data_IF_064560905210
#
_entry.id   IF_064560905210
#
_cell.length_a   1.000
_cell.length_b   1.000
_cell.length_c   1.000
_cell.angle_alpha   90.00
_cell.angle_beta   90.00
_cell.angle_gamma   90.00
#
_symmetry.space_group_name_H-M   'P 1'
#
loop_
_entity.id
_entity.type
_entity.pdbx_description
1 polymer ?
#
# COMPACT_ATOMS: atom_id res chain seq x y z
N UNK A 1 -31.54 26.64 32.63
CA UNK A 1 -31.57 25.89 31.35
C UNK A 1 -31.72 24.50 31.53
N UNK A 2 -33.26 23.92 31.14
CA UNK A 2 -33.72 22.64 31.56
C UNK A 2 -32.79 22.14 30.01
N UNK A 3 -31.84 21.00 29.71
CA UNK A 3 -31.22 20.06 29.29
C UNK A 3 -32.59 19.41 29.02
N UNK A 4 -33.26 18.60 27.59
CA UNK A 4 -34.20 17.89 26.95
C UNK A 4 -33.17 16.23 26.79
N UNK A 5 -34.13 15.41 27.21
CA UNK A 5 -33.21 14.03 27.18
C UNK A 5 -32.87 14.24 25.58
N UNK A 6 -31.88 13.75 24.72
CA UNK A 6 -31.19 13.76 23.15
C UNK A 6 -32.44 11.98 23.17
N UNK A 7 -33.18 12.62 21.77
CA UNK A 7 -33.48 11.39 21.40
C UNK A 7 -32.84 10.28 21.12
N UNK A 8 -32.75 8.80 21.26
CA UNK A 8 -32.12 7.73 20.87
C UNK A 8 -31.76 8.20 19.79
N UNK A 9 -30.81 7.50 19.00
CA UNK A 9 -30.39 7.67 17.73
C UNK A 9 -31.30 6.72 16.93
N UNK A 10 -32.02 6.78 15.73
CA UNK A 10 -32.64 6.04 14.92
C UNK A 10 -31.88 5.35 14.67
N UNK A 11 -32.28 4.07 14.23
CA UNK A 11 -32.08 2.64 13.91
C UNK A 11 -30.54 3.62 12.49
N UNK A 12 -29.43 2.99 12.42
CA UNK A 12 -28.82 3.19 11.40
C UNK A 12 -29.25 2.13 10.08
N UNK A 13 -29.71 2.07 8.77
CA UNK A 13 -29.57 1.44 8.06
C UNK A 13 -28.20 0.45 8.08
N UNK A 14 -28.11 -0.58 8.25
CA UNK A 14 -27.34 -1.10 8.35
C UNK A 14 -27.06 -1.74 7.02
N UNK A 15 -25.70 -1.15 6.67
CA UNK A 15 -24.50 -0.96 5.29
C UNK A 15 -24.44 -2.64 4.83
N UNK A 16 -25.23 -3.66 5.70
CA UNK A 16 -25.64 -4.61 4.96
C UNK A 16 -26.46 -4.87 3.49
N UNK A 17 -27.27 -3.90 3.80
CA UNK A 17 -28.56 -4.03 2.56
C UNK A 17 -28.28 -3.21 1.28
N UNK A 18 -27.45 -2.39 1.73
CA UNK A 18 -26.79 -1.11 0.29
C UNK A 18 -25.19 -1.55 -0.34
N UNK A 19 -25.28 -2.86 -0.48
CA UNK A 19 -23.70 -3.73 -0.54
C UNK A 19 -23.16 -2.55 -1.90
N UNK A 20 -22.28 -1.57 -1.41
CA UNK A 20 -21.82 -0.60 -2.94
C UNK A 20 -21.21 -1.23 -3.38
N UNK A 21 -21.00 -1.54 -4.76
CA UNK A 21 -20.31 -2.53 -5.77
C UNK A 21 -19.99 -1.92 -6.75
N UNK A 22 -18.39 -1.85 -6.90
CA UNK A 22 -18.16 -1.11 -8.05
C UNK A 22 -16.65 -1.98 -8.99
N UNK A 23 -16.72 -1.23 -9.71
CA UNK A 23 -15.34 -2.19 -10.44
C UNK A 23 -13.95 -2.14 -9.85
N UNK A 24 -13.38 -3.05 -9.18
CA UNK A 24 -11.79 -3.75 -9.39
C UNK A 24 -11.16 -4.01 -10.29
N UNK A 25 -9.73 -4.36 -10.19
CA UNK A 25 -8.61 -5.01 -10.99
C UNK A 25 -9.01 -6.79 -10.19
N UNK A 26 -9.17 -7.07 -11.46
CA UNK A 26 -8.70 -8.65 -10.40
C UNK A 26 -6.78 -8.86 -10.57
N UNK A 27 -6.47 -9.60 -9.71
CA UNK A 27 -5.40 -10.24 -10.22
C UNK A 27 -5.39 -11.58 -10.16
N UNK A 28 -4.18 -12.02 -10.28
CA UNK A 28 -4.01 -14.18 -10.25
C UNK A 28 -3.79 -14.86 -9.34
N UNK A 29 -3.51 -13.85 -8.03
CA UNK A 29 -3.04 -14.54 -6.89
C UNK A 29 -4.71 -14.44 -6.35
N UNK A 30 -5.86 -13.87 -6.81
CA UNK A 30 -6.91 -13.71 -6.01
C UNK A 30 -7.68 -12.45 -5.76
N UNK A 31 -6.57 -11.67 -5.38
CA UNK A 31 -6.38 -10.46 -4.55
C UNK A 31 -7.28 -9.12 -5.65
N UNK A 32 -7.77 -8.72 -5.13
CA UNK A 32 -8.73 -7.61 -6.13
C UNK A 32 -8.15 -5.62 -5.83
N UNK A 33 -7.64 -4.92 -6.70
CA UNK A 33 -6.71 -3.76 -6.78
C UNK A 33 -8.52 -2.98 -6.83
N UNK A 34 -8.11 -1.94 -6.15
CA UNK A 34 -9.60 -0.84 -6.81
C UNK A 34 -8.20 0.54 -7.20
N UNK A 35 -7.39 0.14 -7.06
CA UNK A 35 -6.15 1.15 -8.45
C UNK A 35 -5.56 -0.16 -9.31
N UNK A 36 -4.99 0.35 -10.34
CA UNK A 36 -3.85 -0.33 -11.36
C UNK A 36 -2.57 0.62 -12.00
N UNK A 37 -1.64 0.84 -10.86
CA UNK A 37 -0.94 1.85 -10.76
C UNK A 37 0.42 1.06 -11.76
N UNK A 38 1.08 1.86 -12.15
CA UNK A 38 2.37 1.48 -12.39
C UNK A 38 3.60 1.89 -11.63
N UNK A 39 4.47 1.37 -10.57
CA UNK A 39 5.84 1.55 -9.90
C UNK A 39 6.96 2.04 -11.02
N UNK A 40 7.60 3.05 -11.06
CA UNK A 40 9.08 2.72 -10.87
C UNK A 40 9.23 2.94 -9.55
N UNK A 41 10.28 1.86 -9.62
CA UNK A 41 10.82 1.80 -8.38
C UNK A 41 12.70 1.92 -8.69
N UNK A 42 13.21 2.93 -7.64
CA UNK A 42 14.58 2.97 -7.35
C UNK A 42 15.01 1.89 -6.60
N UNK A 43 16.06 1.14 -6.61
CA UNK A 43 17.08 0.27 -6.15
C UNK A 43 17.81 0.25 -5.40
N UNK A 44 18.46 2.01 -5.21
CA UNK A 44 19.68 2.40 -4.87
C UNK A 44 19.62 4.01 -4.95
N UNK A 45 19.68 4.89 -3.74
CA UNK A 45 19.81 6.37 -4.00
C UNK A 45 20.53 7.08 -5.04
N UNK A 46 21.52 6.42 -5.70
CA UNK A 46 22.00 6.90 -7.33
C UNK A 46 21.21 6.63 -8.25
N UNK A 47 20.04 5.98 -8.02
CA UNK A 47 19.39 5.60 -9.46
C UNK A 47 18.05 6.38 -9.36
N UNK A 48 17.87 7.09 -7.75
CA UNK A 48 16.91 8.27 -7.49
C UNK A 48 16.27 9.07 -8.55
N UNK A 49 17.56 10.05 -8.55
CA UNK A 49 16.89 11.24 -10.03
C UNK A 49 16.75 10.68 -11.29
N UNK A 50 17.17 9.30 -11.27
CA UNK A 50 17.09 9.19 -12.75
C UNK A 50 15.45 8.15 -12.75
N UNK A 51 15.10 7.68 -11.47
CA UNK A 51 13.77 7.28 -11.41
C UNK A 51 12.49 8.45 -11.95
N UNK A 52 12.88 9.06 -10.88
CA UNK A 52 12.13 10.85 -10.84
C UNK A 52 12.16 11.22 -11.80
N UNK A 53 12.45 11.22 -12.41
CA UNK A 53 12.73 11.65 -14.07
C UNK A 53 11.55 10.94 -15.18
N UNK A 54 11.87 9.53 -14.95
CA UNK A 54 11.00 9.23 -15.65
C UNK A 54 9.81 8.55 -15.32
N UNK A 55 9.37 9.02 -14.11
CA UNK A 55 8.04 8.84 -13.43
C UNK A 55 7.58 10.23 -13.37
N UNK A 56 7.89 11.72 -13.35
CA UNK A 56 7.08 12.26 -13.54
C UNK A 56 6.29 13.35 -14.57
N UNK A 57 6.69 12.88 -15.29
CA UNK A 57 6.03 12.99 -17.05
C UNK A 57 4.50 12.70 -16.77
N UNK A 58 4.25 11.60 -15.99
CA UNK A 58 3.34 10.49 -16.11
C UNK A 58 2.50 10.35 -14.62
N UNK A 59 3.01 11.21 -13.30
CA UNK A 59 2.28 11.10 -12.26
C UNK A 59 1.20 11.10 -12.46
N UNK A 60 0.41 11.99 -13.35
CA UNK A 60 -1.37 11.96 -13.15
C UNK A 60 -1.68 11.26 -14.30
N UNK A 61 -1.23 9.78 -14.50
CA UNK A 61 -1.68 8.75 -14.82
C UNK A 61 -1.38 7.65 -14.76
N UNK A 62 -1.39 7.36 -13.05
CA UNK A 62 -1.22 6.53 -12.61
C UNK A 62 0.16 5.98 -12.22
N UNK A 63 0.79 6.40 -12.87
CA UNK A 63 2.74 6.63 -12.82
C UNK A 63 3.07 6.78 -11.06
N UNK A 64 3.67 6.03 -10.21
CA UNK A 64 4.13 6.50 -8.86
C UNK A 64 5.77 6.14 -8.34
N UNK A 65 6.29 6.92 -7.79
CA UNK A 65 7.64 7.04 -7.92
C UNK A 65 7.72 6.11 -5.83
N UNK A 66 8.40 5.54 -5.81
CA UNK A 66 9.00 4.25 -4.51
C UNK A 66 10.11 4.20 -4.34
N UNK A 67 10.54 3.47 -3.47
CA UNK A 67 12.59 2.82 -3.93
C UNK A 67 12.68 2.93 -2.25
N UNK A 68 14.40 2.09 -2.24
CA UNK A 68 14.99 1.92 -1.63
C UNK A 68 16.09 2.94 -1.54
N UNK A 69 17.20 3.73 -0.76
CA UNK A 69 18.21 3.83 -0.85
C UNK A 69 19.01 3.86 -0.73
N UNK A 70 19.32 2.39 -0.36
CA UNK A 70 20.89 1.98 0.26
C UNK A 70 21.34 0.98 -0.82
N UNK A 71 22.59 0.40 -0.72
CA UNK A 71 23.51 0.35 -1.64
C UNK A 71 23.85 -0.92 -1.38
N UNK A 72 23.38 -1.47 -0.18
CA UNK A 72 24.12 -3.02 0.46
C UNK A 72 22.77 -3.82 0.69
N UNK A 73 23.02 -5.15 0.97
CA UNK A 73 21.98 -6.37 1.46
C UNK A 73 21.24 -5.96 2.42
N UNK A 74 20.13 -5.71 2.16
CA UNK A 74 18.71 -5.20 3.00
C UNK A 74 17.68 -6.15 3.04
N UNK A 75 17.50 -7.16 3.69
CA UNK A 75 16.61 -8.25 4.01
C UNK A 75 14.56 -7.57 4.08
N UNK A 76 14.75 -6.85 4.84
CA UNK A 76 13.80 -5.88 5.29
C UNK A 76 13.16 -5.31 3.80
N UNK A 77 13.99 -4.31 3.42
CA UNK A 77 13.98 -3.66 2.65
C UNK A 77 13.42 -5.17 1.38
N UNK A 78 14.56 -5.74 1.02
CA UNK A 78 13.31 -6.90 0.05
C UNK A 78 11.72 -6.76 0.33
N UNK A 79 11.69 -7.69 1.69
CA UNK A 79 10.87 -7.94 2.03
C UNK A 79 9.22 -6.97 1.46
N UNK A 80 9.83 -5.70 1.93
CA UNK A 80 9.06 -4.35 1.79
C UNK A 80 8.40 -4.76 0.13
N UNK A 81 9.75 -4.12 -0.29
CA UNK A 81 9.54 -3.96 -2.28
C UNK A 81 8.54 -5.32 -2.80
N UNK A 82 9.23 -6.30 -2.65
CA UNK A 82 8.71 -7.31 -3.06
C UNK A 82 6.86 -7.75 -2.53
N UNK A 83 6.65 -6.89 -1.76
CA UNK A 83 5.43 -6.60 -0.85
C UNK A 83 4.73 -5.53 -1.71
N UNK A 84 5.42 -4.50 -1.82
CA UNK A 84 4.28 -3.32 -2.87
C UNK A 84 4.23 -3.47 -3.82
N UNK A 85 5.80 -3.73 -4.62
CA UNK A 85 5.76 -4.39 -6.01
C UNK A 85 4.61 -5.40 -6.46
N UNK A 86 3.71 -6.18 -5.91
CA UNK A 86 3.05 -7.56 -5.88
C UNK A 86 1.99 -6.91 -5.08
N UNK A 87 1.46 -5.54 -4.82
CA UNK A 87 0.40 -5.15 -4.21
C UNK A 87 -0.55 -5.39 -5.25
N UNK A 88 -1.80 -5.69 -4.52
CA UNK A 88 -2.97 -5.60 -5.43
C UNK A 88 -3.35 -4.23 -6.07
N UNK A 89 -2.89 -3.10 -6.01
CA UNK A 89 -3.00 -2.01 -6.27
C UNK A 89 -1.96 -1.94 -7.62
N UNK A 90 -1.17 -2.34 -7.99
CA UNK A 90 0.20 -2.44 -8.86
C UNK A 90 -0.34 -3.23 -9.98
N UNK A 91 0.24 -3.09 -11.23
CA UNK A 91 -0.12 -3.58 -12.33
C UNK A 91 1.02 -3.50 -13.03
N UNK A 92 2.41 -2.68 -12.64
CA UNK A 92 3.13 -3.10 -13.63
C UNK A 92 4.28 -2.24 -12.85
N UNK A 93 5.46 -2.74 -13.40
CA UNK A 93 6.71 -2.09 -12.18
C UNK A 93 8.45 -2.17 -13.25
N UNK A 94 8.65 -0.56 -13.30
CA UNK A 94 9.77 -0.24 -13.89
C UNK A 94 10.53 -0.77 -12.76
N UNK A 95 11.63 -1.15 -12.48
CA UNK A 95 13.29 -1.40 -11.35
C UNK A 95 14.16 -0.31 -12.25
N UNK A 96 14.49 0.38 -11.43
CA UNK A 96 15.50 1.30 -12.11
C UNK A 96 16.91 0.98 -10.65
N UNK A 97 18.00 0.83 -11.55
CA UNK A 97 18.92 0.16 -10.48
C UNK A 97 20.01 1.06 -11.20
N UNK A 98 21.03 1.38 -10.33
CA UNK A 98 22.86 1.68 -10.68
C UNK A 98 23.55 0.74 -11.69
N UNK A 99 23.56 -0.39 -11.05
CA UNK A 99 24.77 -1.33 -11.48
C UNK A 99 25.30 -2.16 -10.27
N UNK A 100 26.10 -1.13 -9.38
CA UNK A 100 26.91 -1.67 -8.42
C UNK A 100 26.37 -1.69 -7.66
N UNK A 101 24.84 -1.38 -6.76
CA UNK A 101 24.42 -1.79 -5.52
C UNK A 101 24.62 -3.39 -5.27
N UNK A 102 24.17 -3.69 -3.85
CA UNK A 102 24.13 -5.14 -3.46
C UNK A 102 22.77 -5.64 -3.17
N UNK A 103 21.56 -4.62 -3.87
CA UNK A 103 19.99 -5.41 -4.18
C UNK A 103 19.85 -6.21 -4.59
N UNK A 104 19.52 -7.84 -4.50
CA UNK A 104 19.09 -8.79 -5.09
C UNK A 104 17.95 -8.44 -6.48
N UNK A 105 18.19 -7.46 -7.16
CA UNK A 105 17.40 -6.82 -8.07
C UNK A 105 16.56 -8.17 -9.36
N UNK A 106 17.86 -9.16 -9.14
CA UNK A 106 16.64 -9.96 -10.68
C UNK A 106 15.99 -10.92 -9.74
N UNK A 107 16.35 -11.67 -8.49
CA UNK A 107 14.96 -11.87 -7.64
C UNK A 107 13.78 -11.44 -7.49
N UNK A 108 14.02 -10.27 -7.31
CA UNK A 108 12.53 -8.76 -7.17
C UNK A 108 12.12 -8.75 -8.38
N UNK A 109 13.01 -9.16 -9.50
CA UNK A 109 12.62 -8.84 -11.04
C UNK A 109 11.40 -10.11 -11.23
N UNK A 110 12.49 -11.66 -10.59
CA UNK A 110 11.26 -12.64 -11.28
C UNK A 110 10.05 -13.10 -10.09
N UNK A 111 10.07 -12.27 -9.22
CA UNK A 111 8.99 -12.54 -8.19
C UNK A 111 7.84 -11.62 -8.59
N UNK A 112 8.37 -10.88 -9.30
CA UNK A 112 7.35 -9.71 -9.87
C UNK A 112 6.80 -10.32 -11.16
N UNK A 113 7.58 -10.78 -12.42
CA UNK A 113 6.83 -11.38 -13.27
C UNK A 113 5.85 -12.79 -12.79
N UNK A 114 6.43 -13.69 -11.97
CA UNK A 114 5.69 -14.85 -11.65
C UNK A 114 4.37 -14.17 -11.25
N UNK A 115 4.14 -12.90 -10.34
CA UNK A 115 2.70 -12.51 -10.30
C UNK A 115 1.92 -12.15 -11.25
N UNK A 116 2.31 -12.65 -12.55
CA UNK A 116 1.92 -12.04 -13.89
C UNK A 116 1.35 -10.43 -13.77
N UNK A 117 2.63 -9.45 -13.26
CA UNK A 117 3.02 -8.34 -13.26
C UNK A 117 3.87 -7.67 -14.54
N UNK A 118 3.69 -6.79 -15.43
CA UNK A 118 4.61 -6.53 -15.98
C UNK A 118 5.99 -6.08 -15.31
N UNK A 119 6.61 -6.04 -15.92
CA UNK A 119 8.13 -5.77 -15.16
C UNK A 119 9.52 -5.80 -16.08
N UNK A 120 9.92 -4.12 -15.97
CA UNK A 120 11.63 -4.74 -16.57
C UNK A 120 12.17 -4.11 -15.50
N UNK A 121 13.82 -4.34 -16.03
CA UNK A 121 14.64 -3.72 -14.78
C UNK A 121 15.82 -2.64 -16.39
N UNK A 122 15.84 -1.57 -15.66
CA UNK A 122 16.91 -0.41 -16.41
C UNK A 122 18.02 -0.15 -15.26
N UNK A 123 19.32 -1.15 -15.78
CA UNK A 123 20.53 -0.76 -15.55
C UNK A 123 21.24 0.25 -15.74
N UNK A 124 21.63 1.28 -15.22
CA UNK A 124 21.83 2.83 -15.73
C UNK A 124 23.33 2.69 -16.05
N UNK A 125 24.48 1.79 -15.72
CA UNK A 125 25.83 1.54 -16.65
C UNK A 125 25.62 1.13 -17.34
N UNK A 126 24.84 0.09 -17.67
CA UNK A 126 24.50 -1.07 -18.51
C UNK A 126 23.81 -0.21 -19.68
N UNK A 127 22.88 0.88 -19.65
CA UNK A 127 22.23 1.03 -20.43
C UNK A 127 22.86 2.49 -21.11
N UNK A 128 23.89 2.72 -20.86
CA UNK A 128 25.25 3.72 -21.27
C UNK A 128 24.89 5.40 -20.20
N UNK A 129 24.22 5.35 -19.37
CA UNK A 129 23.92 6.73 -18.03
C UNK A 129 22.74 7.09 -18.03
N UNK A 130 22.55 8.31 -17.28
CA UNK A 130 21.41 8.31 -17.13
C UNK A 130 20.52 9.38 -18.05
N UNK A 131 20.79 9.47 -19.46
CA UNK A 131 20.20 10.56 -20.53
C UNK A 131 19.67 9.41 -20.80
N UNK A 132 20.41 7.98 -21.37
CA UNK A 132 19.88 7.05 -22.38
C UNK A 132 18.94 6.30 -21.39
N UNK A 133 19.50 6.20 -20.32
CA UNK A 133 18.23 5.72 -19.23
C UNK A 133 16.81 5.97 -18.86
N UNK A 134 16.71 7.54 -18.63
CA UNK A 134 15.85 8.17 -18.55
C UNK A 134 14.49 8.19 -20.13
N UNK A 135 15.68 7.97 -21.05
CA UNK A 135 14.66 7.93 -22.31
C UNK A 135 14.33 6.25 -22.44
N UNK A 136 14.93 5.38 -21.91
CA UNK A 136 14.32 4.25 -22.28
C UNK A 136 12.88 3.90 -21.43
N UNK A 137 13.15 4.31 -20.07
CA UNK A 137 12.33 4.10 -19.18
C UNK A 137 10.87 5.20 -19.33
N UNK A 138 11.06 6.13 -19.89
CA UNK A 138 9.93 6.94 -20.44
C UNK A 138 9.62 6.18 -21.57
N UNK A 139 10.00 5.53 -22.32
CA UNK A 139 9.86 4.84 -23.51
C UNK A 139 8.67 3.50 -22.93
N UNK A 140 9.14 2.50 -22.27
CA UNK A 140 8.85 1.90 -21.56
C UNK A 140 7.69 1.80 -20.67
N UNK A 141 7.57 3.25 -20.01
CA UNK A 141 6.32 3.74 -19.28
C UNK A 141 5.16 3.77 -20.13
N UNK A 142 5.36 4.70 -21.52
CA UNK A 142 4.24 4.73 -22.31
C UNK A 142 3.77 3.70 -23.21
N UNK A 143 4.39 2.67 -23.26
CA UNK A 143 4.26 1.41 -24.12
C UNK A 143 3.33 0.35 -22.86
N UNK A 144 3.74 0.39 -21.86
CA UNK A 144 3.16 -0.26 -20.78
C UNK A 144 1.62 0.24 -20.26
N UNK A 145 1.54 1.51 -20.30
CA UNK A 145 0.26 2.26 -19.63
C UNK A 145 -0.87 2.03 -20.62
N UNK A 146 -0.97 1.94 -21.78
CA UNK A 146 -2.31 1.18 -22.48
C UNK A 146 -2.47 -0.64 -22.20
N UNK A 147 -1.38 -1.17 -22.23
CA UNK A 147 -1.53 -2.56 -21.54
C UNK A 147 -2.57 -2.66 -20.08
N UNK A 148 -2.10 -1.44 -19.21
CA UNK A 148 -2.83 -1.77 -17.94
C UNK A 148 -4.33 -1.31 -18.24
N UNK A 149 -4.78 -0.83 -18.87
CA UNK A 149 -5.95 -1.30 -19.00
C UNK A 149 -6.68 -2.17 -19.56
N UNK A 150 -6.30 -2.87 -20.05
CA UNK A 150 -6.67 -4.47 -20.76
C UNK A 150 -6.73 -5.54 -19.53
N UNK A 151 -6.18 -5.24 -17.90
CA UNK A 151 -6.34 -6.08 -17.11
C UNK A 151 -7.84 -6.01 -16.46
N UNK A 152 -8.16 -7.28 -16.50
CA UNK A 152 -9.67 -7.37 -16.29
C UNK A 152 -10.53 -7.26 -15.11
N UNK A 153 -11.60 -6.20 -15.43
CA UNK A 153 -12.26 -5.80 -14.54
C UNK A 153 -12.97 -6.82 -13.72
N UNK A 154 -13.20 -6.37 -12.02
CA UNK A 154 -13.97 -7.54 -11.43
C UNK A 154 -14.76 -6.99 -10.26
N UNK A 155 -16.00 -7.21 -10.28
CA UNK A 155 -17.05 -7.01 -9.69
C UNK A 155 -16.40 -6.71 -7.42
N UNK A 156 -16.30 -5.62 -7.22
CA UNK A 156 -15.78 -5.41 -5.88
C UNK A 156 -17.02 -4.71 -4.42
N UNK A 157 -16.61 -5.33 -3.55
CA UNK A 157 -17.58 -4.67 -2.37
C UNK A 157 -16.90 -4.92 -1.43
N UNK A 158 -17.56 -3.94 -0.34
CA UNK A 158 -16.86 -3.77 1.04
C UNK A 158 -15.76 -4.92 1.64
N UNK A 159 -16.79 -6.07 1.43
CA UNK A 159 -15.67 -7.42 1.72
C UNK A 159 -14.39 -7.63 0.93
N UNK A 160 -13.89 -7.14 -0.30
CA UNK A 160 -12.70 -7.42 -0.49
C UNK A 160 -12.03 -5.70 -0.39
N UNK A 161 -12.38 -5.11 0.71
CA UNK A 161 -10.98 -3.64 0.95
C UNK A 161 -9.85 -4.37 2.17
N UNK A 162 -9.31 -4.37 2.14
CA UNK A 162 -8.23 -3.85 2.87
C UNK A 162 -7.70 -2.24 3.43
N UNK A 163 -8.57 -1.95 5.17
CA UNK A 163 -8.17 -0.26 5.04
C UNK A 163 -7.41 -0.29 5.92
N UNK A 164 -5.91 0.53 5.78
CA UNK A 164 -5.20 1.13 6.98
C UNK A 164 -5.63 2.61 7.12
N UNK A 165 -5.15 2.82 8.55
CA UNK A 165 -5.50 4.18 9.18
C UNK A 165 -4.00 4.51 10.09
N UNK A 166 -3.67 5.61 9.29
CA UNK A 166 -2.19 6.43 10.36
C UNK A 166 -2.69 7.52 10.87
N UNK A 167 -2.36 7.91 11.76
CA UNK A 167 -2.86 9.25 12.20
C UNK A 167 -1.52 10.64 11.06
N UNK A 168 -1.57 11.83 10.98
CA UNK A 168 -0.95 12.48 10.61
C UNK A 168 -0.24 13.31 11.65
N UNK A 169 -0.53 14.53 11.75
CA UNK A 169 -0.08 15.53 13.06
C UNK A 169 -1.22 15.43 14.01
N UNK A 170 -0.46 14.30 15.16
CA UNK A 170 -1.35 14.37 16.53
C UNK A 170 -1.91 16.01 16.97
N UNK A 171 -3.38 15.99 17.45
CA UNK A 171 -3.34 17.15 18.03
C UNK A 171 -4.78 16.78 19.22
N UNK A 172 -4.91 17.82 20.88
CA UNK A 172 -5.60 17.70 21.65
C UNK A 172 -7.12 16.92 21.22
N UNK A 173 -7.95 17.07 19.66
CA UNK A 173 -9.17 17.23 19.34
C UNK A 173 -9.25 15.58 18.76
N UNK A 174 -8.20 15.06 18.47
CA UNK A 174 -7.83 13.94 17.62
C UNK A 174 -8.39 12.86 18.12
N UNK A 175 -8.67 12.61 19.43
CA UNK A 175 -8.99 11.78 20.35
C UNK A 175 -10.44 11.76 21.03
N UNK A 176 -10.73 13.40 20.32
CA UNK A 176 -12.44 13.75 20.93
C UNK A 176 -13.29 13.40 19.15
N UNK A 177 -12.26 13.27 18.37
CA UNK A 177 -13.12 13.70 16.99
C UNK A 177 -12.86 12.64 15.64
N UNK A 178 -11.82 12.86 15.13
CA UNK A 178 -11.25 12.25 13.90
C UNK A 178 -11.30 10.31 14.34
N UNK A 179 -10.41 10.33 15.84
CA UNK A 179 -10.23 8.61 16.05
C UNK A 179 -11.17 8.24 16.39
N UNK A 180 -11.65 8.40 17.00
CA UNK A 180 -13.73 7.82 17.20
C UNK A 180 -14.23 7.85 16.28
N UNK A 181 -14.15 8.69 15.33
CA UNK A 181 -14.58 8.73 14.16
C UNK A 181 -14.55 7.13 12.79
N UNK A 182 -12.94 7.41 13.16
CA UNK A 182 -12.60 6.17 12.20
C UNK A 182 -13.05 5.10 13.09
N UNK A 183 -13.02 4.77 14.31
CA UNK A 183 -13.23 3.48 15.15
C UNK A 183 -14.68 3.49 14.62
N UNK A 184 -15.18 4.04 14.61
CA UNK A 184 -16.70 3.71 14.09
C UNK A 184 -16.66 3.53 12.79
N UNK A 185 -15.88 4.13 12.05
CA UNK A 185 -16.11 3.68 10.31
C UNK A 185 -15.13 2.07 10.30
N UNK A 186 -14.14 2.24 10.83
CA UNK A 186 -13.82 0.15 11.36
C UNK A 186 -14.62 -0.79 11.85
N UNK A 187 -15.21 -0.51 12.65
CA UNK A 187 -16.41 -1.84 13.20
C UNK A 187 -17.51 -1.40 12.09
N UNK A 188 -17.99 -0.52 11.42
CA UNK A 188 -18.68 -1.06 10.03
C UNK A 188 -18.14 -1.64 8.81
N UNK A 189 -16.82 -1.69 8.84
CA UNK A 189 -16.05 -2.28 7.57
C UNK A 189 -15.95 -3.52 8.37
N UNK A 190 -15.61 -3.78 9.16
CA UNK A 190 -15.52 -5.48 9.74
C UNK A 190 -16.70 -6.35 9.97
N UNK A 191 -17.70 -5.10 10.26
CA UNK A 191 -19.49 -5.72 10.00
C UNK A 191 -19.63 -6.35 8.59
N UNK A 192 -18.68 -5.28 7.45
CA UNK A 192 -19.36 -5.83 5.97
C UNK A 192 -18.31 -6.78 5.54
N UNK A 193 -17.51 -7.28 6.22
CA UNK A 193 -16.29 -7.99 6.11
C UNK A 193 -14.78 -7.87 5.31
N UNK A 194 -14.84 -6.58 5.92
CA UNK A 194 -13.43 -5.79 5.07
C UNK A 194 -12.29 -6.18 6.19
N UNK A 195 -10.94 -5.93 5.50
CA UNK A 195 -10.16 -5.85 6.37
C UNK A 195 -9.48 -4.54 6.98
N UNK A 196 -9.73 -4.29 8.94
CA UNK A 196 -8.74 -3.07 8.74
C UNK A 196 -7.76 -3.42 9.55
N UNK A 197 -7.08 -2.35 9.08
CA UNK A 197 -5.51 -2.07 9.87
C UNK A 197 -5.38 -0.92 10.58
N UNK A 198 -4.97 -0.68 11.66
CA UNK A 198 -4.51 0.00 12.66
C UNK A 198 -2.71 0.30 12.35
N UNK A 199 -1.97 0.70 12.70
CA UNK A 199 -0.67 0.87 12.49
C UNK A 199 -0.28 2.00 13.40
N UNK A 200 1.32 2.14 14.18
CA UNK A 200 1.73 3.41 14.83
C UNK A 200 1.65 3.03 16.17
N UNK A 201 2.49 1.52 16.49
CA UNK A 201 2.96 1.22 17.19
C UNK A 201 3.89 2.03 18.65
N UNK A 202 4.44 2.65 18.06
CA UNK A 202 5.09 3.69 19.12
C UNK A 202 4.09 4.59 19.30
N UNK A 203 3.11 4.94 19.23
CA UNK A 203 1.65 5.58 19.89
C UNK A 203 0.41 5.43 20.54
N UNK A 204 1.08 3.81 20.32
CA UNK A 204 0.46 2.99 21.49
C UNK A 204 1.06 2.44 22.54
N UNK A 205 2.21 3.19 22.85
CA UNK A 205 2.55 2.89 24.37
C UNK A 205 1.62 3.47 25.20
N UNK A 206 1.23 2.75 26.59
CA UNK A 206 0.11 2.60 27.66
C UNK A 206 -0.80 1.96 27.15
N UNK A 207 -1.46 1.58 25.57
CA UNK A 207 -2.67 0.89 25.24
C UNK A 207 -2.53 -0.72 25.39
N UNK A 208 -1.51 -1.09 25.59
CA UNK A 208 -1.19 -2.68 25.41
C UNK A 208 -1.96 -3.43 26.41
N UNK A 209 -2.56 -3.39 27.36
CA UNK A 209 -3.40 -3.71 27.97
C UNK A 209 -4.95 -3.87 27.20
N UNK A 210 -5.29 -2.57 26.60
CA UNK A 210 -6.41 -2.48 25.65
C UNK A 210 -6.51 -2.95 25.00
N UNK A 211 -5.74 -3.30 23.91
CA UNK A 211 -5.24 -3.91 22.97
C UNK A 211 -5.59 -5.47 23.12
N UNK A 212 -4.23 -5.97 24.29
CA UNK A 212 -4.95 -7.11 24.47
C UNK A 212 -5.87 -8.07 25.06
N UNK A 213 -6.67 -7.05 25.79
CA UNK A 213 -8.12 -7.44 26.11
C UNK A 213 -8.93 -7.50 25.01
N UNK A 214 -9.15 -6.90 24.04
CA UNK A 214 -9.57 -7.19 22.52
C UNK A 214 -9.28 -8.19 21.56
N UNK A 215 -8.10 -8.55 21.98
CA UNK A 215 -7.43 -10.07 21.41
C UNK A 215 -8.26 -11.32 21.08
N UNK A 216 -8.20 -11.98 19.91
CA UNK A 216 -9.07 -13.35 19.61
C UNK A 216 -8.78 -14.18 20.33
N UNK A 217 -7.41 -13.84 20.92
CA UNK A 217 -6.69 -15.23 21.53
C UNK A 217 -5.73 -14.71 22.70
N UNK A 218 -5.53 -15.32 23.42
CA UNK A 218 -4.45 -15.02 24.19
C UNK A 218 -3.20 -15.24 23.42
N UNK A 219 -2.58 -16.39 22.25
CA UNK A 219 -1.76 -15.88 21.84
C UNK A 219 -1.55 -14.60 21.30
N UNK A 220 -2.38 -14.02 20.36
CA UNK A 220 -2.53 -12.62 19.84
C UNK A 220 -2.60 -11.46 20.57
N UNK A 221 -2.79 -11.78 22.18
CA UNK A 221 -2.71 -10.53 23.05
C UNK A 221 -1.47 -10.43 23.67
N UNK A 222 -0.64 -11.94 23.33
CA UNK A 222 0.76 -11.75 24.18
C UNK A 222 1.05 -10.92 22.46
N UNK A 223 1.61 -11.42 21.36
CA UNK A 223 2.06 -10.20 20.48
C UNK A 223 1.77 -9.65 20.17
N UNK A 224 0.54 -8.68 20.70
CA UNK A 224 0.18 -7.04 20.53
C UNK A 224 0.90 -6.41 21.53
N UNK A 225 1.00 -7.14 23.00
CA UNK A 225 1.99 -6.22 24.01
C UNK A 225 3.25 -6.37 23.21
N UNK A 226 4.23 -7.50 22.97
CA UNK A 226 5.61 -7.65 22.84
C UNK A 226 5.43 -6.96 21.34
N UNK A 227 4.67 -6.62 20.38
CA UNK A 227 4.55 -5.84 19.12
C UNK A 227 5.06 -3.95 19.50
N UNK A 228 4.25 -3.76 20.86
CA UNK A 228 4.45 -2.67 21.31
C UNK A 228 5.81 -2.29 21.78
N UNK A 229 6.01 -3.05 22.94
CA UNK A 229 7.22 -3.64 23.46
C UNK A 229 8.41 -3.19 22.73
N UNK A 230 8.53 -3.56 21.68
CA UNK A 230 9.72 -3.47 21.03
C UNK A 230 9.72 -2.26 20.19
N UNK A 231 8.74 -1.37 20.14
CA UNK A 231 8.53 0.10 19.35
C UNK A 231 9.89 0.87 20.50
#
# INVERSE_FOLDING_TARGET
MTVTPGQAPQAQESLTEATARWDGYARSDGRKGIRNSLLVVYLVECAHHVAAEIAAPFSKRGVELVGFPGCYPCDYAYKVLSRVTTHPNVGAVLLVSLGCESFDRARLKAEIAASGRLVELLVIQEAGGTARTIKAGRQWVKATLPELSKVPRCPMGLSDLVVGTICGGSDATSSLTANPACGLVFDRLVDAGATAIFEETGELLGCESLLAERAATPELAEALRAAVAKA
#
